data_IF_431249868715
#
_entry.id   IF_431249868715
#
_cell.length_a   1.000
_cell.length_b   1.000
_cell.length_c   1.000
_cell.angle_alpha   90.00
_cell.angle_beta   90.00
_cell.angle_gamma   90.00
#
_symmetry.space_group_name_H-M   'P 1'
#
loop_
_entity.id
_entity.type
_entity.pdbx_description
1 polymer ?
#
# COMPACT_ATOMS: atom_id res chain seq x y z
N UNK A 1 -44.23 -10.88 -57.02
CA UNK A 1 -42.76 -11.05 -57.54
C UNK A 1 -42.09 -9.99 -56.08
N UNK A 2 -40.61 -10.88 -55.49
CA UNK A 2 -40.46 -10.68 -53.96
C UNK A 2 -38.85 -9.92 -54.36
N UNK A 3 -39.05 -8.31 -53.85
CA UNK A 3 -37.67 -7.86 -54.14
C UNK A 3 -38.03 -6.80 -52.85
N UNK A 4 -37.95 -7.28 -51.90
CA UNK A 4 -38.19 -5.87 -50.58
C UNK A 4 -37.74 -6.50 -49.11
N UNK A 5 -36.49 -7.37 -49.04
CA UNK A 5 -36.22 -7.57 -47.88
C UNK A 5 -34.57 -7.82 -48.10
N UNK A 6 -34.13 -7.56 -48.93
CA UNK A 6 -32.24 -7.79 -49.05
C UNK A 6 -31.84 -6.38 -48.29
N UNK A 7 -32.29 -5.09 -47.91
CA UNK A 7 -31.88 -3.85 -48.19
C UNK A 7 -31.55 -2.94 -46.21
N UNK A 8 -32.54 -3.85 -45.73
CA UNK A 8 -32.56 -3.51 -44.08
C UNK A 8 -31.70 -4.08 -43.57
N UNK A 9 -31.22 -5.41 -43.44
CA UNK A 9 -30.07 -5.96 -42.50
C UNK A 9 -28.76 -5.56 -42.72
N UNK A 10 -28.36 -4.81 -44.15
CA UNK A 10 -26.92 -3.95 -44.34
C UNK A 10 -26.84 -3.18 -43.46
N UNK A 11 -27.66 -1.77 -42.87
CA UNK A 11 -27.83 -0.50 -42.15
C UNK A 11 -27.20 -0.70 -40.85
N UNK A 12 -27.54 -1.38 -40.40
CA UNK A 12 -27.35 -1.93 -38.50
C UNK A 12 -25.74 -3.09 -38.32
N UNK A 13 -25.24 -3.52 -39.74
CA UNK A 13 -23.84 -3.73 -39.15
C UNK A 13 -23.03 -2.96 -39.26
N UNK A 14 -23.18 -2.12 -40.20
CA UNK A 14 -22.28 -1.24 -40.28
C UNK A 14 -21.85 0.19 -39.31
N UNK A 15 -23.27 0.04 -38.40
CA UNK A 15 -23.12 1.04 -37.34
C UNK A 15 -22.56 0.60 -36.12
N UNK A 16 -22.88 -1.17 -36.11
CA UNK A 16 -22.47 -1.70 -34.66
C UNK A 16 -20.87 -1.98 -34.80
N UNK A 17 -20.36 -2.22 -36.49
CA UNK A 17 -18.77 -2.23 -36.51
C UNK A 17 -18.37 -0.58 -36.12
N UNK A 18 -18.58 0.23 -36.83
CA UNK A 18 -18.59 1.56 -36.33
C UNK A 18 -18.19 2.34 -34.57
N UNK A 19 -19.36 1.45 -33.76
CA UNK A 19 -19.51 1.44 -32.29
C UNK A 19 -18.13 0.61 -31.74
N UNK A 20 -17.87 -0.09 -32.14
CA UNK A 20 -16.56 -1.42 -31.60
C UNK A 20 -15.29 -0.77 -31.78
N UNK A 21 -15.39 -0.01 -32.81
CA UNK A 21 -13.78 1.09 -32.88
C UNK A 21 -13.89 2.34 -32.12
N UNK A 22 -14.77 2.75 -31.95
CA UNK A 22 -14.91 4.18 -31.25
C UNK A 22 -15.18 3.97 -29.71
N UNK A 23 -14.97 2.98 -29.15
CA UNK A 23 -14.85 2.36 -27.56
C UNK A 23 -13.32 2.37 -27.15
N UNK A 24 -12.45 2.20 -28.32
CA UNK A 24 -11.08 2.28 -28.50
C UNK A 24 -10.05 3.44 -28.47
N UNK A 25 -10.71 4.04 -27.11
CA UNK A 25 -9.55 5.01 -27.00
C UNK A 25 -8.27 4.44 -26.99
N UNK A 26 -7.59 5.29 -27.63
CA UNK A 26 -6.16 5.24 -27.91
C UNK A 26 -5.34 4.29 -26.57
N UNK A 27 -5.15 3.52 -26.30
CA UNK A 27 -4.09 2.77 -25.68
C UNK A 27 -3.14 3.40 -26.37
N UNK A 28 -2.23 4.78 -25.92
CA UNK A 28 -1.08 4.61 -26.54
C UNK A 28 -0.37 3.78 -26.07
N UNK A 29 0.79 3.03 -26.95
CA UNK A 29 2.07 2.21 -26.74
C UNK A 29 2.40 2.33 -25.91
N UNK A 30 2.21 1.90 -24.30
CA UNK A 30 3.63 1.84 -23.37
C UNK A 30 4.53 1.89 -23.78
N UNK A 31 5.30 3.10 -23.98
CA UNK A 31 6.48 2.55 -24.33
C UNK A 31 7.72 1.80 -23.52
N UNK A 32 8.25 0.68 -24.51
CA UNK A 32 8.15 -0.75 -24.18
C UNK A 32 8.72 -1.30 -22.97
N UNK A 33 8.34 -2.12 -22.43
CA UNK A 33 8.84 -3.24 -21.58
C UNK A 33 8.55 -4.04 -22.82
N UNK A 34 10.08 -4.49 -23.63
CA UNK A 34 10.27 -5.66 -23.86
C UNK A 34 11.42 -5.65 -24.07
N UNK A 35 11.76 -6.81 -23.93
CA UNK A 35 13.65 -6.97 -24.30
C UNK A 35 14.63 -6.33 -25.03
N UNK A 36 15.31 -5.49 -24.15
CA UNK A 36 16.60 -4.85 -24.23
C UNK A 36 17.52 -4.75 -22.90
N UNK A 37 18.05 -6.37 -22.68
CA UNK A 37 19.00 -6.40 -21.89
C UNK A 37 18.85 -5.26 -20.29
N UNK A 38 18.03 -4.78 -19.21
CA UNK A 38 18.03 -4.12 -18.71
C UNK A 38 17.28 -4.36 -17.64
N UNK A 39 17.10 -5.35 -16.22
CA UNK A 39 16.15 -5.48 -15.48
C UNK A 39 16.04 -3.97 -15.22
N UNK A 40 14.58 -4.34 -15.03
CA UNK A 40 13.89 -2.68 -14.51
C UNK A 40 14.71 -2.46 -12.98
N UNK A 41 16.14 -1.36 -13.32
CA UNK A 41 16.46 -0.80 -12.01
C UNK A 41 15.85 -0.20 -11.15
N UNK A 42 14.95 0.46 -11.49
CA UNK A 42 14.37 1.34 -11.19
C UNK A 42 13.33 0.78 -9.70
N UNK A 43 13.05 1.40 -8.68
CA UNK A 43 12.31 1.03 -7.44
C UNK A 43 11.33 0.55 -7.65
N UNK A 44 11.15 -0.58 -7.52
CA UNK A 44 9.66 -2.02 -7.71
C UNK A 44 9.27 -1.43 -6.45
N UNK A 45 8.21 -0.75 -7.18
CA UNK A 45 7.12 0.05 -6.20
C UNK A 45 6.50 -1.00 -4.95
N UNK A 46 6.17 -2.22 -5.93
CA UNK A 46 5.30 -3.10 -5.27
C UNK A 46 5.91 -4.00 -4.38
N UNK A 47 7.62 -4.57 -4.59
CA UNK A 47 8.44 -4.81 -3.79
C UNK A 47 8.28 -4.33 -2.73
N UNK A 48 8.65 -2.51 -2.26
CA UNK A 48 9.11 -2.05 -1.75
C UNK A 48 7.59 -1.96 -0.76
N UNK A 49 6.64 -1.68 -1.44
CA UNK A 49 5.30 -1.81 -0.66
C UNK A 49 5.28 -3.67 0.09
N UNK A 50 5.41 -4.12 -0.28
CA UNK A 50 5.80 -5.61 0.37
C UNK A 50 6.68 -5.46 1.61
N UNK A 51 8.04 -4.93 1.12
CA UNK A 51 8.38 -4.90 2.22
C UNK A 51 8.29 -4.11 3.40
N UNK A 52 8.03 -3.16 2.88
CA UNK A 52 7.45 -2.01 3.89
C UNK A 52 5.97 -2.31 4.79
N UNK A 53 5.08 -3.12 4.11
CA UNK A 53 4.12 -4.02 5.19
C UNK A 53 4.63 -4.83 5.99
N UNK A 54 5.87 -5.79 5.41
CA UNK A 54 6.42 -7.06 6.35
C UNK A 54 6.64 -6.44 7.48
N UNK A 55 8.00 -5.39 7.19
CA UNK A 55 8.69 -4.62 8.42
C UNK A 55 7.75 -3.83 9.31
N UNK A 56 6.35 -3.24 8.83
CA UNK A 56 5.42 -2.83 9.59
C UNK A 56 4.65 -3.19 10.75
N UNK A 57 4.27 -4.81 9.93
CA UNK A 57 4.02 -5.56 11.01
C UNK A 57 4.91 -6.09 12.28
N UNK A 58 5.82 -6.33 11.69
CA UNK A 58 7.39 -6.63 12.71
C UNK A 58 7.65 -5.78 13.70
N UNK A 59 7.78 -4.33 13.16
CA UNK A 59 7.46 -3.08 14.31
C UNK A 59 6.19 -2.94 15.21
N UNK A 60 5.10 -3.37 14.83
CA UNK A 60 3.70 -3.11 15.68
C UNK A 60 3.67 -4.63 16.53
N UNK A 61 4.79 -5.84 16.18
CA UNK A 61 4.72 -6.63 17.32
C UNK A 61 5.34 -6.33 17.96
N UNK A 62 6.78 -5.90 17.74
CA UNK A 62 7.61 -5.31 18.75
C UNK A 62 7.37 -4.06 19.62
N UNK A 63 6.74 -2.79 19.43
CA UNK A 63 6.49 -1.75 19.84
C UNK A 63 5.09 -2.03 20.75
N UNK A 64 3.76 -2.63 20.59
CA UNK A 64 2.40 -2.98 20.41
C UNK A 64 2.24 -2.71 21.80
N UNK A 65 3.21 -3.17 23.10
CA UNK A 65 2.58 -2.55 24.69
C UNK A 65 2.75 -1.41 24.86
N UNK A 66 4.03 -0.63 24.27
CA UNK A 66 4.22 0.68 24.63
C UNK A 66 3.86 1.68 23.51
N UNK A 67 3.42 1.41 22.22
CA UNK A 67 2.90 2.73 20.84
C UNK A 67 1.75 2.05 20.26
N UNK A 68 1.15 2.93 19.75
CA UNK A 68 0.02 2.76 18.66
C UNK A 68 0.30 2.77 17.45
N UNK A 69 -0.55 1.62 16.84
CA UNK A 69 -0.03 0.77 15.41
C UNK A 69 0.02 2.34 14.70
N UNK A 70 -0.67 3.61 14.83
CA UNK A 70 -0.91 4.39 13.57
C UNK A 70 0.05 5.27 13.81
N UNK A 71 0.79 5.49 15.13
CA UNK A 71 2.57 6.39 15.63
C UNK A 71 3.24 5.19 14.29
N UNK A 72 3.33 3.59 14.49
CA UNK A 72 4.24 3.03 14.25
C UNK A 72 4.26 3.12 12.52
N UNK A 73 2.87 2.96 11.69
CA UNK A 73 2.92 3.17 10.33
C UNK A 73 3.17 4.47 10.16
N UNK A 74 2.75 5.57 10.22
CA UNK A 74 2.84 7.18 10.04
C UNK A 74 4.74 7.52 10.24
N UNK A 75 5.60 6.91 11.35
CA UNK A 75 6.65 6.89 11.39
C UNK A 75 7.12 5.99 10.35
N UNK A 76 6.80 4.84 10.00
CA UNK A 76 7.46 4.54 8.53
C UNK A 76 7.55 5.26 7.46
N UNK A 77 6.49 5.78 7.49
CA UNK A 77 6.16 6.00 5.98
C UNK A 77 6.61 7.57 5.93
N UNK A 78 6.96 8.11 7.17
CA UNK A 78 7.59 9.54 7.20
C UNK A 78 9.11 8.92 6.57
N UNK A 79 9.75 8.49 7.57
CA UNK A 79 11.10 8.11 7.36
C UNK A 79 11.53 7.31 5.26
N UNK A 80 10.49 6.49 5.20
CA UNK A 80 10.11 6.10 4.00
C UNK A 80 10.65 7.49 2.54
N UNK A 81 9.42 8.44 2.91
CA UNK A 81 9.06 9.44 1.76
C UNK A 81 10.38 10.31 2.02
N UNK A 82 11.25 10.23 3.56
CA UNK A 82 12.69 11.72 3.67
C UNK A 82 13.68 10.76 2.96
N UNK A 83 13.61 9.63 3.09
CA UNK A 83 14.70 8.80 2.34
C UNK A 83 14.61 9.02 0.35
N UNK A 84 13.14 8.54 0.03
CA UNK A 84 13.32 8.53 -1.22
C UNK A 84 13.23 10.33 -1.97
N UNK A 85 12.84 11.27 -0.76
CA UNK A 85 13.87 12.76 -1.59
C UNK A 85 15.17 12.48 -2.07
N UNK A 86 16.03 11.91 -1.13
CA UNK A 86 17.47 12.24 -1.04
C UNK A 86 18.30 11.04 -1.62
N UNK A 87 17.89 9.69 -1.21
CA UNK A 87 18.11 8.56 -1.65
C UNK A 87 18.82 8.72 -3.45
N UNK A 88 20.03 8.45 -3.96
CA UNK A 88 20.55 7.95 -5.55
C UNK A 88 20.03 6.86 -5.54
N UNK A 89 20.23 5.59 -4.86
CA UNK A 89 19.84 4.18 -4.88
C UNK A 89 18.74 4.05 -4.19
N UNK A 90 17.61 3.42 -5.03
CA UNK A 90 16.32 3.53 -4.53
C UNK A 90 16.13 1.54 -3.59
N UNK A 91 17.10 0.85 -4.70
CA UNK A 91 16.85 -1.33 -4.03
C UNK A 91 16.69 -0.62 -2.47
N UNK A 92 17.00 -0.16 -2.15
CA UNK A 92 17.53 -0.52 -0.10
C UNK A 92 16.55 0.29 0.57
N UNK A 93 15.91 0.68 -0.17
CA UNK A 93 15.33 2.22 0.64
C UNK A 93 14.32 1.64 1.49
N UNK A 94 13.43 0.39 1.60
CA UNK A 94 12.38 0.30 2.29
C UNK A 94 13.65 -0.50 3.69
N UNK A 95 14.08 -0.91 3.58
CA UNK A 95 15.58 -1.08 4.78
C UNK A 95 15.61 -0.55 5.46
N UNK A 96 16.32 0.51 4.79
CA UNK A 96 16.71 1.79 5.21
C UNK A 96 15.71 2.52 6.36
N UNK A 97 14.71 2.99 5.57
CA UNK A 97 13.60 3.37 6.10
C UNK A 97 12.73 2.80 7.61
N UNK A 98 12.98 1.23 7.61
CA UNK A 98 12.49 0.62 8.60
C UNK A 98 13.66 0.72 9.69
N UNK A 99 14.81 0.49 9.45
CA UNK A 99 15.62 1.00 10.41
C UNK A 99 15.85 2.10 11.24
N UNK A 100 15.65 3.18 10.00
CA UNK A 100 15.92 4.79 10.55
C UNK A 100 13.98 4.84 11.55
N UNK A 101 13.24 4.37 11.03
CA UNK A 101 11.66 3.96 11.75
C UNK A 101 12.07 3.07 13.55
N UNK A 102 12.63 2.30 12.86
CA UNK A 102 13.04 1.58 14.38
C UNK A 102 13.60 2.44 15.22
N UNK A 103 14.86 3.16 14.68
CA UNK A 103 15.43 4.25 15.87
C UNK A 103 14.50 4.98 16.42
N UNK A 104 14.23 5.57 15.36
CA UNK A 104 12.87 6.55 16.25
C UNK A 104 11.82 6.75 16.87
N UNK A 105 10.83 4.98 16.60
CA UNK A 105 10.31 4.64 17.58
C UNK A 105 10.81 4.54 18.89
N UNK A 106 11.97 3.64 19.25
CA UNK A 106 12.69 3.42 20.28
C UNK A 106 12.86 4.86 21.03
N UNK A 107 13.29 5.65 20.56
CA UNK A 107 13.41 7.10 21.33
C UNK A 107 12.05 7.62 21.55
N UNK A 108 10.85 6.78 20.89
CA UNK A 108 9.88 7.34 21.34
C UNK A 108 9.03 7.12 22.65
N UNK A 109 9.53 4.87 22.58
CA UNK A 109 9.31 4.31 23.34
C UNK A 109 10.39 4.88 24.93
N UNK A 110 11.51 5.11 24.92
CA UNK A 110 12.21 5.25 25.85
C UNK A 110 11.86 6.26 26.66
N UNK A 111 10.94 7.71 25.74
CA UNK A 111 10.59 9.13 26.33
C UNK A 111 9.21 8.15 26.69
N UNK A 112 7.94 7.80 26.19
CA UNK A 112 7.34 7.45 27.06
C UNK A 112 7.09 7.07 28.26
N UNK A 113 8.19 5.85 28.66
CA UNK A 113 8.84 5.15 29.40
C UNK A 113 9.58 6.01 30.62
N UNK A 114 10.05 7.14 30.57
CA UNK A 114 10.63 7.79 31.04
C UNK A 114 9.89 9.04 31.73
N UNK A 115 8.41 9.18 30.78
CA UNK A 115 7.55 10.40 31.36
C UNK A 115 6.52 9.85 32.06
N UNK A 116 6.74 8.21 32.51
CA UNK A 116 6.15 7.49 33.77
C UNK A 116 4.51 6.47 33.19
N UNK A 117 4.44 5.38 33.43
CA UNK A 117 3.37 4.62 33.40
C UNK A 117 2.38 4.91 33.20
N UNK A 118 1.76 5.10 31.78
CA UNK A 118 0.22 5.19 30.95
C UNK A 118 -0.42 3.94 31.74
N UNK A 119 -1.58 3.86 32.63
CA UNK A 119 -2.30 3.25 33.31
C UNK A 119 -2.50 2.08 32.43
N UNK A 120 -2.22 0.40 32.84
CA UNK A 120 -2.27 -0.65 32.56
C UNK A 120 -4.19 0.00 32.22
N UNK A 121 -4.39 -0.71 30.95
CA UNK A 121 -5.86 -0.54 30.62
C UNK A 121 -6.25 -1.87 31.28
N UNK A 122 -6.52 -1.53 32.80
CA UNK A 122 -7.83 -2.66 33.23
C UNK A 122 -8.92 -2.18 31.99
N UNK A 123 -9.09 -3.34 31.42
CA UNK A 123 -10.30 -3.57 31.01
C UNK A 123 -11.02 -4.11 32.34
N UNK A 124 -11.72 -3.39 32.96
CA UNK A 124 -12.87 -3.92 34.02
C UNK A 124 -14.07 -4.14 32.92
N UNK A 125 -14.08 -5.85 33.47
CA UNK A 125 -15.18 -6.38 32.82
C UNK A 125 -16.10 -5.98 33.73
N UNK A 126 -17.58 -5.42 33.40
CA UNK A 126 -18.72 -4.96 34.43
C UNK A 126 -19.17 -6.45 34.41
N UNK A 127 -19.03 -7.33 35.56
CA UNK A 127 -19.60 -8.41 35.56
C UNK A 127 -19.56 -8.57 37.31
N UNK A 128 -20.25 -8.02 37.82
CA UNK A 128 -20.55 -8.50 39.73
C UNK A 128 -21.36 -9.80 39.98
N UNK A 129 -20.57 -10.68 40.34
CA UNK A 129 -21.59 -11.46 40.94
C UNK A 129 -21.06 -12.22 41.89
N UNK A 130 -20.87 -11.98 42.83
CA UNK A 130 -20.76 -12.12 44.46
C UNK A 130 -21.76 -13.33 44.36
N UNK A 131 -21.55 -14.67 44.71
CA UNK A 131 -22.54 -15.65 45.09
C UNK A 131 -21.61 -16.25 46.41
N UNK A 132 -21.15 -16.10 47.42
CA UNK A 132 -21.56 -16.82 48.82
C UNK A 132 -22.77 -17.71 48.98
N UNK A 133 -22.45 -19.03 49.00
CA UNK A 133 -23.83 -19.42 49.90
C UNK A 133 -22.55 -20.54 50.77
#
# INVERSE_FOLDING_TARGET
MTTDVMTENQATEAENRSRRTAGRRAMTPSTGNGMGGALPTGANQIVHAHVLSRGVADLQAKFAQVLDGGVIHRTVHAAYRELDRTARLKTYLPTLALNQAETRLRGIADRTAAAGTPEVKTVETPGGMTVAA
#
